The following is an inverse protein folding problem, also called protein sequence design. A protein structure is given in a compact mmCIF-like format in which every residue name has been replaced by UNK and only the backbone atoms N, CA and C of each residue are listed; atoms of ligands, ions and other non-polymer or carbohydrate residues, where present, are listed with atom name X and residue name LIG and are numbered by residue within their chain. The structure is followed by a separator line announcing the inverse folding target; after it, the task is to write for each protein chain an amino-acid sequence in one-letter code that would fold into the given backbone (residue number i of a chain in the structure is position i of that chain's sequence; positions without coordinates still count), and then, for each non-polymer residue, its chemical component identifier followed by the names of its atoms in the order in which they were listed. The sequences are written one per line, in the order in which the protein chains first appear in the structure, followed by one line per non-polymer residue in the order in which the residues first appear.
data_IF_119360762140
#
_entry.id   IF_119360762140
#
_cell.length_a   1.000
_cell.length_b   1.000
_cell.length_c   1.000
_cell.angle_alpha   90.00
_cell.angle_beta   90.00
_cell.angle_gamma   90.00
#
_symmetry.space_group_name_H-M   'P 1'
#
loop_
_entity.id
_entity.type
_entity.pdbx_description
1 polymer ?
#
# COMPACT_ATOMS: atom_id res chain seq x y z
N UNK A 1 -13.64 1.94 4.47
CA UNK A 1 -14.37 3.69 3.52
C UNK A 1 -12.96 4.05 2.81
N UNK A 2 -11.20 3.78 3.26
CA UNK A 2 -10.36 4.09 2.65
C UNK A 2 -10.30 3.33 1.59
N UNK A 3 -9.90 1.89 1.29
CA UNK A 3 -10.39 1.29 0.31
C UNK A 3 -10.88 1.56 -1.08
N UNK A 4 -12.48 2.13 -0.29
CA UNK A 4 -12.83 2.60 -1.79
C UNK A 4 -12.62 4.01 -2.29
N UNK A 5 -12.14 4.96 -2.05
CA UNK A 5 -11.63 5.87 -1.90
C UNK A 5 -10.58 6.00 -2.96
N UNK A 6 -9.49 4.52 -2.64
CA UNK A 6 -8.32 4.52 -3.42
C UNK A 6 -8.86 3.47 -5.04
N UNK A 7 -9.85 2.77 -4.64
CA UNK A 7 -10.70 1.97 -5.58
C UNK A 7 -11.04 3.01 -6.75
N UNK A 8 -11.55 4.01 -6.53
CA UNK A 8 -12.06 4.90 -7.08
C UNK A 8 -11.19 6.07 -7.87
N UNK A 9 -10.23 6.50 -6.91
CA UNK A 9 -9.55 7.52 -7.44
C UNK A 9 -8.12 6.94 -8.36
N UNK A 10 -7.56 5.49 -7.63
CA UNK A 10 -6.56 4.95 -7.67
C UNK A 10 -6.12 4.68 -8.98
N UNK A 11 -6.57 4.21 -9.96
CA UNK A 11 -6.28 3.91 -11.03
C UNK A 11 -6.44 5.06 -12.10
N UNK A 12 -6.46 6.07 -11.92
CA UNK A 12 -6.47 7.41 -12.58
C UNK A 12 -5.63 7.97 -12.24
N UNK A 13 -4.04 7.80 -11.16
CA UNK A 13 -3.60 8.61 -10.56
C UNK A 13 -2.27 7.75 -10.79
N UNK A 14 -1.37 8.54 -11.06
CA UNK A 14 -0.15 8.44 -11.99
C UNK A 14 0.94 7.77 -10.10
N UNK A 15 1.64 6.84 -10.06
CA UNK A 15 2.65 6.70 -9.36
C UNK A 15 1.64 6.12 -7.72
N UNK A 16 0.68 5.73 -7.65
CA UNK A 16 -0.08 5.64 -6.45
C UNK A 16 0.73 4.16 -5.77
N UNK A 17 0.89 4.06 -4.27
CA UNK A 17 1.50 3.26 -4.21
C UNK A 17 3.37 3.43 -4.48
N UNK A 18 3.98 3.87 -5.50
CA UNK A 18 5.53 4.61 -5.48
C UNK A 18 5.90 5.50 -5.00
N UNK A 19 4.74 6.76 -5.34
CA UNK A 19 5.17 7.87 -4.82
C UNK A 19 4.87 7.86 -2.97
N UNK A 20 5.71 8.52 -2.39
CA UNK A 20 5.68 8.63 -0.81
C UNK A 20 4.35 9.98 -0.96
N UNK A 21 3.37 9.66 0.26
CA UNK A 21 2.59 10.65 0.49
C UNK A 21 3.54 11.74 1.51
N UNK A 22 2.68 12.43 1.54
CA UNK A 22 3.07 13.56 2.27
C UNK A 22 3.07 13.13 3.82
N UNK A 23 4.62 13.29 4.64
CA UNK A 23 4.61 12.91 5.99
C UNK A 23 3.92 13.57 6.93
N UNK A 24 3.51 14.91 7.13
CA UNK A 24 2.91 15.65 8.11
C UNK A 24 1.00 14.68 8.20
N UNK A 25 0.56 14.81 7.01
CA UNK A 25 -1.13 14.44 6.93
C UNK A 25 -0.86 12.94 6.61
N UNK A 26 0.34 12.32 6.81
CA UNK A 26 0.32 10.74 6.89
C UNK A 26 0.52 10.12 8.63
N UNK A 27 1.14 10.99 9.20
CA UNK A 27 1.23 11.20 10.85
C UNK A 27 0.01 11.94 11.16
N UNK A 28 -0.56 12.76 10.86
CA UNK A 28 -1.87 13.09 11.13
C UNK A 28 -3.32 11.97 11.10
N UNK A 29 -2.99 11.35 9.87
CA UNK A 29 -4.13 10.44 9.77
C UNK A 29 -3.93 8.86 10.53
N UNK A 30 -2.51 8.66 10.60
CA UNK A 30 -2.41 7.58 11.57
C UNK A 30 -3.29 7.83 13.13
N UNK A 31 -3.00 8.99 13.43
CA UNK A 31 -3.26 9.34 14.63
C UNK A 31 -4.48 9.54 15.10
N UNK A 32 -5.28 9.79 14.09
CA UNK A 32 -6.86 9.81 14.04
C UNK A 32 -7.46 8.50 14.22
N UNK A 33 -7.09 7.63 13.23
CA UNK A 33 -7.41 6.05 13.17
C UNK A 33 -6.85 5.42 14.68
N UNK A 34 -5.71 5.88 14.96
CA UNK A 34 -5.43 5.00 16.38
C UNK A 34 -6.10 5.44 17.49
N UNK A 35 -7.13 6.80 17.71
CA UNK A 35 -7.81 7.42 18.39
C UNK A 35 -8.88 6.83 18.58
N UNK A 36 -9.32 6.31 17.16
CA UNK A 36 -10.82 5.36 16.42
C UNK A 36 -11.82 6.88 16.03
N UNK A 37 -10.97 8.20 15.63
CA UNK A 37 -11.48 9.55 15.78
C UNK A 37 -11.81 9.67 14.31
N UNK A 38 -13.70 9.78 14.33
CA UNK A 38 -13.86 9.93 12.95
C UNK A 38 -12.58 11.51 11.65
N UNK A 39 -12.17 10.57 10.66
CA UNK A 39 -11.39 11.62 9.83
C UNK A 39 -12.71 11.45 8.45
N UNK A 40 -11.94 12.52 7.66
CA UNK A 40 -12.38 13.47 6.62
C UNK A 40 -11.21 12.83 5.36
N UNK A 41 -11.77 11.48 5.17
CA UNK A 41 -10.70 10.58 4.18
C UNK A 41 -10.66 11.02 2.70
N UNK A 42 -11.78 12.34 2.67
CA UNK A 42 -11.51 12.97 1.31
C UNK A 42 -10.76 14.30 1.13
N UNK A 43 -9.80 14.51 2.34
CA UNK A 43 -9.18 15.68 2.60
C UNK A 43 -7.79 15.11 2.32
N UNK A 44 -7.31 14.02 2.23
CA UNK A 44 -6.49 13.29 2.58
C UNK A 44 -5.66 12.92 0.74
N UNK A 45 -4.87 13.18 0.15
CA UNK A 45 -4.38 13.29 -1.51
C UNK A 45 -4.53 11.32 -1.27
N UNK A 46 -4.62 10.28 -2.74
CA UNK A 46 -4.68 9.01 -2.74
C UNK A 46 -3.68 8.72 -2.10
N UNK A 47 -2.10 9.45 -2.94
CA UNK A 47 -0.90 8.81 -1.83
C UNK A 47 -0.55 8.81 -1.02
N UNK A 48 -1.43 9.82 0.49
CA UNK A 48 -1.42 9.83 1.60
C UNK A 48 -2.11 8.44 1.95
N UNK A 49 -3.12 8.04 1.50
CA UNK A 49 -4.32 7.37 2.14
C UNK A 49 -2.82 5.83 1.00
N UNK A 50 -2.43 6.06 0.17
CA UNK A 50 -1.53 4.92 -0.16
C UNK A 50 -0.76 4.34 0.68
N UNK A 51 -0.03 5.24 1.23
CA UNK A 51 1.37 5.09 1.78
C UNK A 51 0.63 4.96 3.55
N UNK A 52 0.06 5.29 4.28
CA UNK A 52 -0.56 4.93 5.41
C UNK A 52 -1.59 3.59 5.62
N UNK A 53 -2.30 2.83 4.04
CA UNK A 53 -3.20 1.84 4.14
C UNK A 53 -1.28 1.04 3.86
N UNK A 54 -0.71 0.99 4.00
CA UNK A 54 0.82 0.49 3.20
C UNK A 54 1.53 0.33 4.56
N UNK A 55 1.43 1.38 5.09
CA UNK A 55 1.84 1.37 6.94
C UNK A 55 1.27 0.53 7.75
N UNK A 56 0.16 0.47 7.50
CA UNK A 56 -1.16 -0.44 8.68
C UNK A 56 -0.82 -1.70 8.30
N UNK A 57 -0.90 -2.27 6.77
CA UNK A 57 -0.61 -3.79 6.18
C UNK A 57 0.56 -4.30 7.17
N UNK A 58 1.73 -3.48 7.10
CA UNK A 58 3.04 -3.65 7.72
C UNK A 58 3.50 -4.07 9.12
N UNK A 59 2.16 -3.34 10.15
CA UNK A 59 2.25 -3.58 11.29
C UNK A 59 1.28 -4.90 11.77
N UNK A 60 0.51 -5.65 10.79
CA UNK A 60 0.04 -6.77 11.12
C UNK A 60 0.88 -7.84 11.47
N UNK A 61 1.03 -8.35 12.88
CA UNK A 61 1.93 -9.62 13.32
C UNK A 61 1.67 -10.67 12.58
N UNK A 62 2.45 -11.78 12.41
CA UNK A 62 2.64 -12.15 11.64
C UNK A 62 2.22 -12.27 9.98
N UNK A 63 2.39 -11.02 9.19
CA UNK A 63 2.35 -10.39 8.04
C UNK A 63 1.12 -10.76 7.78
N UNK A 64 0.64 -10.29 6.61
CA UNK A 64 -1.37 -10.23 5.76
C UNK A 64 -1.41 -11.62 5.30
N UNK A 65 -0.58 -12.43 5.09
CA UNK A 65 -0.26 -13.42 4.07
C UNK A 65 -0.08 -14.86 5.47
N UNK A 66 0.63 -14.64 6.41
CA UNK A 66 0.76 -15.52 7.20
C UNK A 66 2.49 -16.13 7.33
N UNK A 67 3.02 -16.78 7.79
CA UNK A 67 4.58 -17.13 7.65
C UNK A 67 3.95 -18.93 7.16
N UNK A 68 3.44 -19.10 7.15
CA UNK A 68 2.92 -20.30 6.27
C UNK A 68 2.62 -20.81 4.74
N UNK A 69 1.50 -19.53 4.60
CA UNK A 69 1.33 -19.13 3.30
C UNK A 69 2.67 -18.47 2.64
N UNK A 70 3.53 -18.12 3.08
CA UNK A 70 4.85 -16.75 2.84
C UNK A 70 5.57 -18.07 2.20
N UNK A 71 5.70 -19.24 2.94
CA UNK A 71 6.83 -20.30 2.24
C UNK A 71 5.91 -20.96 1.29
N UNK A 72 4.66 -21.43 1.59
CA UNK A 72 4.40 -21.78 0.53
C UNK A 72 4.33 -21.28 -1.49
N UNK A 73 3.72 -19.85 -1.23
CA UNK A 73 4.15 -19.15 -2.09
C UNK A 73 5.04 -18.80 -2.86
N UNK A 74 6.02 -18.47 -2.34
CA UNK A 74 7.32 -18.28 -2.74
C UNK A 74 7.97 -19.51 -4.09
N UNK A 75 7.92 -20.62 -3.47
CA UNK A 75 8.20 -21.54 -4.60
C UNK A 75 7.85 -21.31 -5.98
N UNK A 76 6.38 -21.12 -6.17
CA UNK A 76 5.89 -21.14 -7.25
C UNK A 76 6.30 -19.50 -8.00
N UNK A 77 6.70 -18.64 -7.65
CA UNK A 77 7.42 -17.30 -7.84
C UNK A 77 9.13 -17.72 -8.38
N UNK A 78 8.83 -18.34 -9.57
CA UNK A 78 9.58 -18.40 -11.20
C UNK A 78 9.87 -16.74 -11.00
N UNK A 79 11.56 -16.54 -10.49
CA UNK A 79 12.18 -15.58 -10.76
C UNK A 79 13.01 -15.76 -11.68
N UNK A 80 13.13 -16.33 -12.87
CA UNK A 80 13.70 -16.94 -14.00
C UNK A 80 13.13 -16.13 -15.20
N UNK A 81 11.62 -16.50 -14.91
CA UNK A 81 11.04 -15.60 -16.40
C UNK A 81 10.81 -14.09 -16.68
N UNK A 82 11.20 -13.33 -15.29
CA UNK A 82 11.41 -11.95 -15.36
C UNK A 82 12.71 -11.25 -15.89
N UNK A 83 13.36 -12.07 -16.13
CA UNK A 83 15.02 -11.76 -16.61
C UNK A 83 15.14 -11.11 -17.68
N UNK A 84 14.51 -11.70 -18.66
CA UNK A 84 13.89 -11.57 -20.06
C UNK A 84 12.99 -10.34 -20.28
N UNK A 85 12.60 -9.93 -19.76
CA UNK A 85 11.32 -8.58 -19.81
C UNK A 85 12.10 -7.32 -19.92
N UNK A 86 13.39 -7.32 -18.89
CA UNK A 86 14.09 -6.15 -18.35
C UNK A 86 15.55 -5.75 -18.97
N UNK A 87 15.71 -6.39 -19.89
CA UNK A 87 16.94 -6.44 -20.92
C UNK A 87 16.92 -5.85 -21.82
N UNK A 88 15.03 -5.18 -22.53
CA UNK A 88 15.17 -4.47 -23.67
C UNK A 88 14.94 -3.72 -23.65
N UNK A 89 14.61 -2.80 -22.08
CA UNK A 89 14.17 -1.50 -21.46
C UNK A 89 14.90 -1.07 -20.78
N UNK A 90 16.68 -1.39 -20.49
CA UNK A 90 17.94 -0.69 -20.16
C UNK A 90 18.78 -0.32 -21.36
#
# INVERSE_FOLDING_TARGET
VMLLKLNKEGPFKRDVFRAPGHQGNMRKLVHFLQQGRLVNIQSFSVNTIASVLKKFLRKIPGGIFGPENEKSSFPSFDWKTQRQSWSVFI
#
